data_IF_814465413844
#
_entry.id   IF_814465413844
#
_cell.length_a   1.000
_cell.length_b   1.000
_cell.length_c   1.000
_cell.angle_alpha   90.00
_cell.angle_beta   90.00
_cell.angle_gamma   90.00
#
_symmetry.space_group_name_H-M   'P 1'
#
loop_
_entity.id
_entity.type
_entity.pdbx_description
1 polymer ?
#
# COMPACT_ATOMS: atom_id res chain seq x y z
N UNK A 1 10.17 -0.96 20.90
CA UNK A 1 10.15 -0.41 22.22
C UNK A 1 8.83 -0.98 23.17
N UNK A 2 8.24 -1.69 22.58
CA UNK A 2 6.85 -1.90 23.13
C UNK A 2 5.80 -1.48 23.70
N UNK A 3 5.75 -0.12 23.58
CA UNK A 3 4.82 0.78 24.55
C UNK A 3 3.22 0.16 23.67
N UNK A 4 3.06 -0.33 22.74
CA UNK A 4 1.88 -0.87 22.52
C UNK A 4 1.61 -1.48 21.47
N UNK A 5 1.12 -2.88 21.33
CA UNK A 5 0.97 -3.61 20.54
C UNK A 5 0.70 -4.35 19.46
N UNK A 6 -0.54 -2.65 19.18
CA UNK A 6 -0.80 -2.75 17.75
C UNK A 6 -0.91 -1.35 17.46
N UNK A 7 -1.00 -0.86 16.24
CA UNK A 7 -1.21 0.56 15.73
C UNK A 7 -1.66 0.49 14.51
N UNK A 8 -2.30 1.35 13.91
CA UNK A 8 -2.99 1.35 12.70
C UNK A 8 -1.88 2.61 11.66
N UNK A 9 -1.69 2.28 10.47
CA UNK A 9 -0.81 2.89 9.62
C UNK A 9 -2.21 3.38 8.75
N UNK A 10 -1.55 4.55 7.38
CA UNK A 10 -1.87 4.68 6.15
C UNK A 10 -1.11 3.90 5.18
N UNK A 11 -0.85 3.51 4.00
CA UNK A 11 -0.89 2.96 3.35
C UNK A 11 -1.07 3.87 1.79
N UNK A 12 -0.87 4.66 0.77
CA UNK A 12 -0.42 4.93 -0.56
C UNK A 12 0.34 3.62 -1.16
N UNK A 13 1.90 4.10 -0.85
CA UNK A 13 2.79 3.25 -1.58
C UNK A 13 3.78 3.34 -0.65
N UNK A 14 3.84 2.34 0.24
CA UNK A 14 5.00 1.81 0.65
C UNK A 14 4.73 2.33 2.71
N UNK A 15 4.11 3.28 3.09
CA UNK A 15 3.98 3.72 4.32
C UNK A 15 3.67 2.96 5.47
N UNK A 16 2.75 1.68 5.31
CA UNK A 16 2.96 0.42 6.23
C UNK A 16 4.09 -0.27 6.44
N UNK A 17 4.14 -0.88 4.92
CA UNK A 17 4.97 -2.17 4.81
C UNK A 17 6.34 -1.21 4.82
N UNK A 18 7.10 -0.57 4.63
CA UNK A 18 8.58 -0.01 4.61
C UNK A 18 8.84 0.61 6.03
N UNK A 19 8.04 0.75 6.86
CA UNK A 19 8.21 1.50 8.36
C UNK A 19 7.67 0.08 9.22
N UNK A 20 7.28 -0.67 8.94
CA UNK A 20 7.09 -2.10 9.57
C UNK A 20 8.47 -3.18 9.28
N UNK A 21 8.58 -3.33 8.19
CA UNK A 21 10.03 -3.70 7.79
C UNK A 21 10.96 -3.44 9.13
N UNK A 22 11.34 -2.03 8.49
CA UNK A 22 12.86 -0.94 9.41
C UNK A 22 12.28 -1.56 10.76
N UNK A 23 11.10 -1.52 11.24
CA UNK A 23 11.04 -1.53 12.90
C UNK A 23 10.95 -3.19 13.20
N UNK A 24 11.01 -4.24 12.23
CA UNK A 24 10.97 -5.78 12.53
C UNK A 24 9.32 -6.53 12.78
N UNK A 25 8.56 -5.38 12.84
CA UNK A 25 7.13 -5.93 13.25
C UNK A 25 6.86 -6.29 11.50
N UNK A 26 4.94 -7.09 11.76
CA UNK A 26 4.20 -6.90 10.58
C UNK A 26 3.61 -6.05 10.49
N UNK A 27 3.25 -5.25 9.42
CA UNK A 27 2.69 -4.99 8.44
C UNK A 27 1.56 -4.98 7.45
N UNK A 28 0.47 -4.83 7.36
CA UNK A 28 -0.61 -5.52 6.62
C UNK A 28 -1.24 -4.48 5.99
N UNK A 29 -1.06 -4.04 4.53
CA UNK A 29 -1.40 -2.92 3.56
C UNK A 29 -2.84 -4.01 2.95
N UNK A 30 -3.65 -4.07 3.79
CA UNK A 30 -5.09 -4.22 2.95
C UNK A 30 -5.97 -4.27 1.48
N UNK A 31 -6.53 -5.03 0.90
CA UNK A 31 -7.12 -4.28 -0.50
C UNK A 31 -7.40 -3.27 -0.02
N UNK A 32 -7.42 -2.20 -1.12
CA UNK A 32 -8.17 -1.02 -1.59
C UNK A 32 -9.53 -0.91 -1.13
N UNK A 33 -10.40 -0.81 -0.09
CA UNK A 33 -12.02 -0.40 0.16
C UNK A 33 -12.10 -1.88 1.19
N UNK A 34 -11.23 -2.39 2.11
CA UNK A 34 -11.43 -3.12 2.86
C UNK A 34 -11.50 -2.73 3.90
N UNK A 35 -10.68 -1.50 3.79
CA UNK A 35 -11.00 -0.68 5.50
C UNK A 35 -11.65 0.92 4.89
N UNK A 36 -12.49 1.07 5.96
CA UNK A 36 -12.92 2.42 5.40
C UNK A 36 -11.55 3.33 5.52
N UNK A 37 -11.45 4.63 5.06
CA UNK A 37 -10.54 5.73 4.45
C UNK A 37 -11.47 6.83 5.21
N UNK A 38 -12.74 6.77 5.71
CA UNK A 38 -13.55 7.76 6.36
C UNK A 38 -12.89 8.57 7.22
N UNK A 39 -12.30 9.76 7.38
CA UNK A 39 -11.56 10.81 8.06
C UNK A 39 -10.13 10.63 8.20
N UNK A 40 -9.75 10.29 7.51
CA UNK A 40 -8.75 9.51 6.76
C UNK A 40 -7.77 10.77 5.78
N UNK A 41 -6.71 11.80 6.28
CA UNK A 41 -6.45 12.75 5.71
C UNK A 41 -5.51 11.90 3.86
N UNK A 42 -6.30 12.61 2.89
CA UNK A 42 -6.08 11.31 1.53
C UNK A 42 -4.46 12.28 0.96
N UNK A 43 -3.99 10.81 0.32
CA UNK A 43 -2.75 11.15 -0.75
C UNK A 43 -3.42 10.68 -1.96
N UNK A 44 -4.12 9.53 -1.90
CA UNK A 44 -4.92 9.03 -3.26
C UNK A 44 -5.87 8.02 -3.33
N UNK A 45 -7.34 8.66 -3.80
CA UNK A 45 -8.61 7.88 -3.60
C UNK A 45 -8.08 6.47 -4.13
N UNK A 46 -7.74 6.25 -5.49
CA UNK A 46 -7.42 5.00 -6.13
C UNK A 46 -6.40 3.97 -5.22
N UNK A 47 -5.77 4.46 -4.51
CA UNK A 47 -4.21 3.50 -4.03
C UNK A 47 -4.63 3.56 -2.64
N UNK A 48 -4.71 4.37 -1.57
CA UNK A 48 -5.39 4.43 0.01
C UNK A 48 -5.62 3.70 0.46
N UNK A 49 -5.11 2.62 1.48
CA UNK A 49 -5.74 2.18 2.35
C UNK A 49 -5.39 2.33 3.67
N UNK A 50 -5.94 1.91 4.68
CA UNK A 50 -5.75 2.25 6.13
C UNK A 50 -5.40 0.55 6.93
N UNK A 51 -4.16 -0.16 7.40
CA UNK A 51 -3.88 -1.16 8.10
C UNK A 51 -3.69 -1.64 9.40
N UNK A 52 -3.60 -2.49 9.42
CA UNK A 52 -2.49 -2.70 10.98
C UNK A 52 -1.21 -3.18 11.01
N UNK A 53 -0.45 -2.92 12.10
CA UNK A 53 0.73 -3.14 12.31
C UNK A 53 1.10 -3.60 13.46
N UNK A 54 1.91 -4.50 13.87
CA UNK A 54 1.85 -5.44 14.96
C UNK A 54 3.00 -6.39 15.20
N UNK A 55 3.44 -7.11 16.44
CA UNK A 55 4.31 -8.08 16.55
C UNK A 55 4.43 -9.31 16.14
N UNK A 56 2.84 -9.71 15.29
CA UNK A 56 3.18 -11.04 15.10
C UNK A 56 1.24 -10.76 13.89
N UNK A 57 1.81 -11.65 13.23
CA UNK A 57 0.66 -12.38 12.04
C UNK A 57 -0.70 -12.25 12.91
N UNK A 58 -0.81 -12.92 13.69
CA UNK A 58 -1.91 -13.30 14.67
C UNK A 58 -2.66 -11.97 14.96
N UNK A 59 -2.05 -11.15 15.89
CA UNK A 59 -2.42 -9.82 16.19
C UNK A 59 -2.81 -8.92 15.05
N UNK A 60 -2.35 -9.09 13.81
CA UNK A 60 -1.96 -7.99 12.87
C UNK A 60 -3.89 -8.32 12.07
N UNK A 61 -3.78 -9.52 11.96
CA UNK A 61 -4.79 -10.54 11.51
C UNK A 61 -6.15 -10.44 12.11
N UNK A 62 -6.41 -10.18 13.43
CA UNK A 62 -7.19 -10.04 14.64
C UNK A 62 -7.63 -8.82 14.19
N UNK A 63 -6.87 -7.72 13.80
CA UNK A 63 -7.30 -6.61 13.98
C UNK A 63 -7.68 -5.86 12.86
N UNK A 64 -7.30 -6.82 11.71
CA UNK A 64 -7.97 -6.41 10.24
C UNK A 64 -9.11 -7.19 10.17
N UNK A 65 -9.25 -7.78 11.08
CA UNK A 65 -11.08 -8.51 11.31
C UNK A 65 -11.93 -7.29 11.52
N UNK A 66 -11.96 -7.18 12.81
CA UNK A 66 -11.74 -5.72 13.36
C UNK A 66 -12.08 -4.64 12.36
N UNK A 67 -11.34 -4.06 12.05
CA UNK A 67 -11.34 -2.63 11.05
C UNK A 67 -11.93 -2.59 9.80
N UNK A 68 -11.98 -3.99 9.51
CA UNK A 68 -12.47 -4.51 7.94
C UNK A 68 -14.06 -4.33 8.28
N UNK A 69 -14.75 -3.74 6.44
CA UNK A 69 -16.41 -3.80 6.59
C UNK A 69 -16.97 -2.86 5.49
N UNK A 70 -18.31 -2.76 5.39
CA UNK A 70 -18.96 -1.94 4.75
C UNK A 70 -18.98 -0.27 5.70
N UNK A 71 -18.31 0.78 5.00
CA UNK A 71 -19.11 2.04 5.50
C UNK A 71 -19.54 2.74 4.56
N UNK A 72 -20.54 3.50 4.59
CA UNK A 72 -21.70 4.41 3.18
C UNK A 72 -20.59 5.71 2.97
N UNK A 73 -20.31 5.99 3.93
CA UNK A 73 -19.03 7.31 3.98
C UNK A 73 -17.81 7.21 3.01
N UNK A 74 -17.17 5.65 3.06
CA UNK A 74 -16.40 5.43 1.52
C UNK A 74 -16.69 4.60 1.05
N UNK A 75 -17.02 5.04 -0.50
CA UNK A 75 -17.83 4.08 -1.35
C UNK A 75 -16.56 3.04 -2.12
N UNK A 76 -15.24 3.06 -1.46
CA UNK A 76 -14.69 1.61 -2.58
C UNK A 76 -14.94 0.93 -1.13
N UNK A 77 -15.80 1.11 -0.05
CA UNK A 77 -15.69 -0.23 0.65
C UNK A 77 -17.29 -0.85 0.17
N UNK A 78 -17.95 -0.26 -0.69
CA UNK A 78 -18.89 -0.71 -1.05
C UNK A 78 -19.34 -2.13 -2.26
N UNK A 79 -17.55 -2.05 -2.78
CA UNK A 79 -17.00 -3.10 -3.35
C UNK A 79 -16.98 -4.72 -2.84
N UNK A 80 -17.14 -4.25 -1.62
CA UNK A 80 -17.19 -5.85 -0.74
C UNK A 80 -18.07 -6.46 -0.54
N UNK A 81 -17.61 -7.73 -1.30
CA UNK A 81 -19.19 -8.74 -1.73
C UNK A 81 -20.08 -9.07 -0.37
N UNK A 82 -21.65 -8.91 -0.41
CA UNK A 82 -22.32 -9.06 0.28
C UNK A 82 -22.19 -10.18 1.56
N UNK A 83 -21.49 -11.49 0.86
CA UNK A 83 -21.34 -12.57 1.53
C UNK A 83 -19.60 -12.83 2.28
N UNK A 84 -19.08 -12.07 2.18
CA UNK A 84 -17.81 -11.87 2.40
C UNK A 84 -17.43 -12.42 4.32
N UNK A 85 -16.65 -13.43 3.90
CA UNK A 85 -16.26 -13.65 5.37
C UNK A 85 -14.70 -12.89 5.93
N UNK A 86 -14.67 -12.26 7.11
CA UNK A 86 -13.75 -11.16 7.35
C UNK A 86 -13.02 -12.42 8.80
N UNK A 87 -12.65 -13.76 7.91
CA UNK A 87 -12.29 -14.81 8.93
C UNK A 87 -10.87 -14.87 8.65
N UNK A 88 -9.98 -13.85 8.89
CA UNK A 88 -8.10 -13.64 8.94
C UNK A 88 -7.56 -14.23 10.18
N UNK A 89 -8.41 -14.02 11.10
CA UNK A 89 -7.79 -14.48 12.66
C UNK A 89 -7.95 -15.98 12.44
N UNK A 90 -9.02 -16.52 11.93
CA UNK A 90 -8.81 -18.27 11.88
C UNK A 90 -7.30 -18.53 10.49
N UNK A 91 -7.74 -17.96 9.89
CA UNK A 91 -6.41 -18.49 8.38
C UNK A 91 -5.37 -17.56 9.18
N UNK A 92 -5.01 -16.76 9.71
CA UNK A 92 -3.45 -16.72 10.62
C UNK A 92 -3.11 -17.71 11.51
N UNK A 93 -3.92 -18.97 11.95
CA UNK A 93 -3.79 -20.37 12.73
C UNK A 93 -2.90 -21.13 11.67
N UNK A 94 -3.41 -21.19 10.73
CA UNK A 94 -2.32 -22.14 9.86
C UNK A 94 -0.90 -21.92 9.49
N UNK A 95 -0.22 -22.79 9.71
CA UNK A 95 1.07 -22.81 9.94
C UNK A 95 1.86 -23.46 8.94
N UNK A 96 1.47 -24.21 7.92
CA UNK A 96 1.41 -24.83 6.31
C UNK A 96 1.15 -24.04 5.31
N UNK A 97 1.74 -24.69 4.17
CA UNK A 97 1.91 -24.10 3.04
C UNK A 97 1.45 -25.08 2.31
N UNK A 98 1.18 -26.08 2.39
CA UNK A 98 0.89 -27.68 1.44
C UNK A 98 -0.02 -27.02 0.28
N UNK A 99 0.86 -27.37 -0.77
CA UNK A 99 0.44 -27.17 -2.56
C UNK A 99 0.30 -25.69 -2.51
N UNK A 100 0.60 -24.17 -1.54
CA UNK A 100 0.85 -23.20 -2.05
C UNK A 100 2.21 -22.60 -3.12
N UNK A 101 2.04 -21.90 -3.80
CA UNK A 101 2.55 -22.19 -5.03
C UNK A 101 3.23 -20.22 -5.08
N UNK A 102 4.17 -19.95 -4.59
CA UNK A 102 4.71 -18.53 -4.17
C UNK A 102 5.79 -17.93 -5.54
N UNK A 103 5.48 -17.13 -6.10
CA UNK A 103 6.44 -16.63 -7.15
C UNK A 103 7.42 -15.59 -6.54
N UNK A 104 8.54 -16.43 -6.97
CA UNK A 104 10.26 -15.73 -6.09
C UNK A 104 10.42 -14.86 -7.35
N UNK A 105 10.79 -13.65 -7.10
CA UNK A 105 10.91 -12.45 -8.18
C UNK A 105 12.79 -12.30 -8.65
N UNK A 106 12.92 -13.10 -9.12
CA UNK A 106 14.25 -12.83 -9.18
C UNK A 106 14.63 -11.31 -9.82
N UNK A 107 15.13 -10.88 -8.77
CA UNK A 107 15.50 -9.28 -9.06
C UNK A 107 17.34 -9.56 -9.21
N UNK A 108 17.56 -8.50 -10.10
CA UNK A 108 18.93 -8.05 -10.83
C UNK A 108 20.00 -8.06 -9.50
N UNK A 109 19.81 -8.19 -8.46
CA UNK A 109 20.61 -7.68 -7.82
C UNK A 109 21.65 -9.14 -7.46
N UNK A 110 23.28 -8.43 -7.88
CA UNK A 110 24.25 -9.56 -7.45
C UNK A 110 24.64 -10.03 -6.18
N UNK A 111 24.16 -8.98 -5.35
CA UNK A 111 24.88 -9.09 -3.92
C UNK A 111 24.46 -10.80 -3.07
N UNK A 112 25.22 -11.29 -2.72
CA UNK A 112 25.51 -12.30 -2.08
C UNK A 112 24.64 -12.49 -1.11
N UNK A 113 24.36 -11.43 -0.30
CA UNK A 113 23.46 -11.61 0.98
C UNK A 113 22.10 -11.63 0.57
N UNK A 114 21.84 -10.76 -0.63
CA UNK A 114 20.28 -11.28 -1.08
C UNK A 114 20.18 -12.65 -1.93
N UNK A 115 20.98 -13.25 -2.36
CA UNK A 115 20.92 -14.33 -2.37
C UNK A 115 20.90 -15.35 -2.12
N UNK A 116 21.81 -15.53 -0.19
CA UNK A 116 21.22 -15.77 0.85
C UNK A 116 19.67 -15.85 1.54
N UNK A 117 19.22 -14.56 1.33
CA UNK A 117 18.13 -14.15 1.94
C UNK A 117 16.89 -15.20 0.60
N UNK A 118 17.59 -14.76 -0.17
CA UNK A 118 16.49 -16.07 -1.00
C UNK A 118 15.97 -17.61 -0.98
N UNK A 119 17.39 -18.07 -0.84
CA UNK A 119 17.62 -19.19 -0.30
C UNK A 119 16.82 -19.98 0.77
N UNK A 120 16.98 -18.92 2.06
CA UNK A 120 16.25 -18.75 3.23
C UNK A 120 14.90 -19.14 3.12
N UNK A 121 14.59 -18.00 1.98
CA UNK A 121 13.20 -17.84 1.77
C UNK A 121 12.71 -19.56 1.22
N UNK A 122 13.47 -19.91 -0.08
CA UNK A 122 13.05 -21.22 -0.42
C UNK A 122 13.15 -22.33 0.73
N UNK A 123 14.00 -22.03 1.55
CA UNK A 123 14.33 -23.63 2.59
C UNK A 123 12.95 -23.48 3.57
N UNK A 124 12.18 -22.46 4.09
CA UNK A 124 11.70 -22.05 5.12
C UNK A 124 10.09 -22.12 3.90
N UNK A 125 9.95 -21.74 3.04
CA UNK A 125 8.17 -22.37 2.35
C UNK A 125 8.85 -23.98 2.46
N UNK A 126 9.49 -24.19 1.44
CA UNK A 126 9.53 -25.36 1.27
C UNK A 126 9.65 -26.68 2.93
N UNK A 127 9.75 -26.18 4.03
CA UNK A 127 9.58 -26.54 4.97
C UNK A 127 8.49 -26.71 5.59
N UNK A 128 7.78 -25.88 5.03
CA UNK A 128 6.27 -25.65 5.23
C UNK A 128 5.31 -26.52 4.33
N UNK A 129 5.74 -26.88 3.53
CA UNK A 129 5.18 -27.82 2.17
C UNK A 129 4.50 -26.75 1.39
N UNK A 130 5.25 -25.20 0.99
CA UNK A 130 5.18 -24.44 0.00
C UNK A 130 5.89 -25.22 -1.43
N UNK A 131 5.53 -24.33 -2.31
CA UNK A 131 6.23 -24.12 -3.79
C UNK A 131 6.83 -22.92 -3.59
N UNK A 132 8.19 -23.10 -4.32
CA UNK A 132 8.86 -21.55 -4.60
C UNK A 132 8.90 -21.52 -5.99
N UNK A 133 8.56 -20.77 -6.87
CA UNK A 133 9.01 -20.56 -8.58
C UNK A 133 9.46 -19.39 -8.70
N UNK A 134 10.74 -19.92 -9.31
CA UNK A 134 11.62 -18.97 -9.97
C UNK A 134 11.06 -17.97 -10.88
N UNK A 135 10.61 -16.22 -10.79
CA UNK A 135 9.88 -15.58 -11.57
C UNK A 135 10.63 -14.45 -12.43
N UNK A 136 10.98 -14.96 -13.69
CA UNK A 136 11.73 -13.68 -14.50
C UNK A 136 10.98 -12.61 -14.93
N UNK A 137 10.91 -10.94 -14.41
CA UNK A 137 10.04 -10.54 -14.38
C UNK A 137 10.87 -9.41 -15.27
N UNK A 138 10.85 -8.91 -16.74
CA UNK A 138 11.55 -7.96 -17.25
C UNK A 138 10.46 -6.89 -17.56
N UNK A 139 9.38 -6.56 -16.93
CA UNK A 139 8.34 -5.66 -16.64
C UNK A 139 8.77 -4.48 -16.05
N UNK A 140 8.94 -2.85 -17.13
CA UNK A 140 8.95 -1.86 -16.30
C UNK A 140 7.38 -1.47 -15.60
N UNK A 141 7.91 -0.85 -14.36
CA UNK A 141 6.98 -0.57 -13.47
C UNK A 141 6.18 0.76 -13.96
N UNK A 142 5.35 1.29 -14.38
CA UNK A 142 5.10 2.54 -14.90
C UNK A 142 5.00 3.76 -13.83
N UNK A 143 6.37 3.38 -12.85
CA UNK A 143 6.04 5.07 -12.06
C UNK A 143 5.85 6.69 -12.12
N UNK A 144 6.75 6.74 -13.32
CA UNK A 144 5.69 8.54 -13.88
C UNK A 144 4.24 8.51 -13.48
N UNK A 145 3.75 7.29 -14.10
CA UNK A 145 2.37 7.35 -14.22
C UNK A 145 1.46 7.24 -13.08
N UNK A 146 2.28 6.41 -12.09
CA UNK A 146 1.56 6.07 -10.71
C UNK A 146 1.46 7.73 -9.97
N UNK A 147 3.01 8.23 -9.97
CA UNK A 147 3.69 9.22 -9.47
C UNK A 147 2.40 10.66 -10.19
N UNK A 148 1.75 10.70 -11.33
CA UNK A 148 1.21 11.10 -11.70
C UNK A 148 -0.16 11.53 -10.89
N UNK A 149 -0.89 10.10 -10.95
CA UNK A 149 -2.21 9.42 -10.09
C UNK A 149 -2.12 10.43 -8.71
N UNK A 150 -0.94 10.09 -8.26
CA UNK A 150 -0.53 10.39 -6.84
C UNK A 150 -0.96 11.88 -6.73
N UNK A 151 -0.09 13.17 -7.57
CA UNK A 151 -0.06 14.57 -7.80
C UNK A 151 -2.07 14.92 -7.74
N UNK A 152 -2.32 14.16 -9.05
CA UNK A 152 -3.98 15.09 -9.33
C UNK A 152 -4.66 14.35 -8.20
N UNK A 153 -4.50 12.90 -7.64
CA UNK A 153 -5.84 12.35 -6.59
C UNK A 153 -5.25 13.41 -4.88
N UNK A 154 -4.10 13.66 -4.79
CA UNK A 154 -3.92 14.31 -3.62
C UNK A 154 -4.83 15.98 -3.55
N UNK A 155 -4.57 16.49 -4.83
CA UNK A 155 -5.19 17.10 -4.70
C UNK A 155 -6.79 17.78 -4.46
N UNK A 156 -6.97 17.07 -5.74
CA UNK A 156 -8.94 16.96 -5.09
C UNK A 156 -9.38 16.09 -3.96
N UNK A 157 -8.37 15.47 -3.62
CA UNK A 157 -8.64 14.46 -2.58
C UNK A 157 -8.65 15.36 -1.36
N UNK A 158 -7.71 16.16 -1.02
CA UNK A 158 -7.34 16.80 0.05
C UNK A 158 -7.81 18.32 0.36
N UNK A 159 -8.73 18.41 -1.22
CA UNK A 159 -10.00 19.86 -1.01
C UNK A 159 -11.06 19.34 -0.54
N UNK A 160 -11.38 18.28 -1.12
CA UNK A 160 -12.75 17.69 -0.37
C UNK A 160 -13.14 17.35 0.96
N UNK A 161 -11.46 16.55 1.53
CA UNK A 161 -11.49 16.36 3.08
C UNK A 161 -11.61 17.87 3.74
N UNK A 162 -10.84 19.08 3.17
CA UNK A 162 -10.75 20.41 4.06
C UNK A 162 -12.18 21.02 3.89
N UNK A 163 -13.15 21.46 2.48
CA UNK A 163 -14.38 21.49 2.49
C UNK A 163 -15.10 20.63 3.77
N UNK A 164 -15.27 19.38 3.69
CA UNK A 164 -15.78 18.68 4.42
C UNK A 164 -15.24 19.08 6.13
N UNK A 165 -13.78 19.82 6.27
CA UNK A 165 -14.03 19.79 8.06
C UNK A 165 -14.40 20.56 8.79
N UNK A 166 -13.55 21.15 9.50
CA UNK A 166 -13.84 22.43 9.87
C UNK A 166 -12.74 23.69 9.72
N UNK A 167 -12.05 23.57 9.08
CA UNK A 167 -10.93 24.00 8.70
C UNK A 167 -10.88 25.05 8.46
N UNK A 168 -10.29 26.31 8.82
CA UNK A 168 -10.90 27.70 8.16
C UNK A 168 -9.80 27.63 6.38
N UNK A 169 -8.72 26.57 5.73
CA UNK A 169 -8.37 26.36 5.10
C UNK A 169 -9.12 25.33 3.80
N UNK A 170 -9.91 25.79 2.69
CA UNK A 170 -10.51 24.81 1.68
C UNK A 170 -9.69 24.40 0.49
N UNK A 171 -8.14 24.85 0.57
CA UNK A 171 -7.95 24.60 -0.86
C UNK A 171 -6.41 23.89 -0.61
N UNK A 172 -5.35 23.71 -1.58
CA UNK A 172 -3.86 23.06 -1.23
C UNK A 172 -3.03 24.66 -1.41
N UNK A 173 -3.31 25.63 -1.78
CA UNK A 173 -3.36 26.76 -2.32
C UNK A 173 -3.30 27.56 -0.68
N UNK A 174 -4.42 27.25 0.13
CA UNK A 174 -4.32 28.06 1.81
C UNK A 174 -3.15 27.24 2.39
N UNK A 175 -2.94 25.70 2.04
CA UNK A 175 -1.70 25.18 3.15
C UNK A 175 -0.81 25.68 2.90
N UNK A 176 -0.71 25.94 1.44
CA UNK A 176 0.99 25.93 0.98
C UNK A 176 1.24 27.92 1.27
N UNK A 177 0.25 28.72 1.16
CA UNK A 177 0.36 30.38 1.97
C UNK A 177 0.65 30.41 3.24
N UNK A 178 -0.17 29.94 4.01
CA UNK A 178 0.25 29.04 5.70
C UNK A 178 2.07 28.62 6.07
N UNK A 179 2.37 27.67 5.17
CA UNK A 179 3.79 27.21 5.32
C UNK A 179 4.43 28.29 4.81
N UNK A 180 4.36 28.93 4.18
CA UNK A 180 5.30 30.03 3.65
C UNK A 180 5.36 30.96 4.87
N UNK A 181 4.00 31.53 5.40
CA UNK A 181 3.90 32.27 6.19
C UNK A 181 4.91 31.91 7.22
N UNK A 182 4.75 30.68 7.67
CA UNK A 182 5.19 30.05 8.96
C UNK A 182 6.48 28.98 8.60
N UNK A 183 7.26 29.41 7.99
CA UNK A 183 8.57 28.75 7.32
C UNK A 183 9.51 28.66 8.08
N UNK A 184 9.85 29.21 8.94
CA UNK A 184 10.72 29.05 9.98
C UNK A 184 10.72 27.86 10.84
N UNK A 185 9.06 27.81 11.49
CA UNK A 185 8.40 26.42 12.28
C UNK A 185 8.30 25.54 11.52
N UNK A 186 7.68 25.41 10.03
CA UNK A 186 7.43 24.19 9.92
C UNK A 186 7.77 23.63 8.85
N UNK A 187 8.88 24.37 8.34
CA UNK A 187 9.66 23.58 7.04
C UNK A 187 11.16 23.78 7.33
N UNK A 188 11.88 23.33 8.90
CA UNK A 188 13.29 23.50 8.91
C UNK A 188 13.90 22.70 8.64
N UNK A 189 13.65 21.69 7.80
CA UNK A 189 14.65 20.63 6.96
C UNK A 189 13.82 20.49 5.75
N UNK A 190 12.38 20.28 5.53
CA UNK A 190 11.96 19.99 4.36
C UNK A 190 11.62 21.64 3.54
N UNK A 191 11.13 21.56 2.41
CA UNK A 191 9.89 22.67 1.64
C UNK A 191 9.04 21.15 1.15
N UNK A 192 7.98 22.20 0.46
CA UNK A 192 7.28 22.05 -0.34
C UNK A 192 6.67 21.87 -1.75
N UNK A 193 7.37 21.12 -2.63
CA UNK A 193 8.16 21.24 -3.74
C UNK A 193 6.71 20.31 -4.36
N UNK A 194 6.36 19.33 -3.66
CA UNK A 194 5.70 18.74 -3.91
C UNK A 194 4.12 18.91 -4.02
N UNK A 195 3.68 19.95 -3.42
CA UNK A 195 2.56 21.07 -3.11
C UNK A 195 2.30 21.31 -4.35
N UNK A 196 3.45 22.15 -4.84
CA UNK A 196 3.55 22.80 -6.19
C UNK A 196 3.19 22.17 -6.92
N UNK A 197 4.11 20.58 -7.48
CA UNK A 197 3.95 19.86 -8.17
C UNK A 197 2.58 19.25 -8.24
N UNK A 198 1.59 18.98 -7.43
CA UNK A 198 0.27 18.62 -7.59
C UNK A 198 -0.01 19.57 -7.73
N UNK A 199 -0.52 20.97 -7.82
CA UNK A 199 -0.97 22.35 -8.42
C UNK A 199 -1.16 21.92 -9.58
N UNK A 200 0.15 21.75 -9.92
CA UNK A 200 0.98 21.86 -11.59
C UNK A 200 0.33 20.72 -12.65
N UNK A 201 -0.16 19.36 -11.60
CA UNK A 201 -0.83 18.06 -12.09
C UNK A 201 -2.15 17.91 -12.12
N UNK A 202 -2.75 18.72 -13.56
CA UNK A 202 -4.24 19.72 -13.40
C UNK A 202 -4.69 18.87 -14.75
N UNK A 203 -4.00 17.79 -15.52
CA UNK A 203 -4.35 17.54 -16.87
C UNK A 203 -5.41 16.49 -16.51
N UNK A 204 -6.80 16.27 -16.76
CA UNK A 204 -7.40 14.96 -16.58
C UNK A 204 -7.09 14.17 -17.94
N UNK A 205 -6.66 14.66 -18.78
CA UNK A 205 -6.16 13.43 -20.12
C UNK A 205 -4.82 13.28 -19.68
N UNK A 206 -4.21 13.68 -18.95
CA UNK A 206 -2.63 13.18 -18.61
C UNK A 206 -3.26 11.91 -17.13
N UNK A 207 -3.92 11.83 -16.50
CA UNK A 207 -4.82 11.03 -15.51
C UNK A 207 -5.32 10.28 -15.56
N UNK A 208 -6.16 10.43 -16.63
CA UNK A 208 -6.88 8.87 -17.24
C UNK A 208 -5.79 8.21 -18.31
N UNK A 209 -4.61 8.75 -18.96
CA UNK A 209 -3.77 8.29 -19.53
C UNK A 209 -2.80 7.54 -18.73
N UNK A 210 -2.37 7.65 -17.92
CA UNK A 210 -1.54 7.39 -16.57
C UNK A 210 -2.63 6.57 -15.63
N UNK A 211 -3.92 6.38 -15.58
CA UNK A 211 -4.81 5.44 -15.27
C UNK A 211 -4.58 4.01 -15.71
N UNK A 212 -4.78 4.21 -17.26
CA UNK A 212 -4.58 2.93 -18.18
C UNK A 212 -3.36 2.26 -18.33
N UNK A 213 -1.96 3.44 -18.03
CA UNK A 213 -0.67 2.33 -18.09
C UNK A 213 -0.71 1.56 -16.51
N UNK A 214 -1.12 2.14 -15.40
CA UNK A 214 -1.31 1.51 -14.25
C UNK A 214 -2.21 -0.20 -14.48
N UNK A 215 -3.03 -0.07 -15.23
CA UNK A 215 -4.13 -1.00 -15.13
C UNK A 215 -3.45 -2.08 -16.35
N UNK A 216 -2.73 -2.09 -17.31
CA UNK A 216 -2.11 -2.41 -18.64
C UNK A 216 -1.05 -3.52 -17.31
N UNK A 217 -0.24 -2.31 -16.45
CA UNK A 217 0.49 -2.80 -16.03
C UNK A 217 0.08 -4.20 -14.76
N UNK A 218 -0.84 -3.73 -14.50
CA UNK A 218 -1.65 -4.50 -13.16
C UNK A 218 -2.39 -6.16 -13.98
N UNK A 219 -3.05 -6.02 -15.38
CA UNK A 219 -3.01 -6.98 -16.24
C UNK A 219 -1.75 -8.06 -16.54
N UNK A 220 -0.59 -7.68 -17.01
CA UNK A 220 1.23 -8.16 -16.85
C UNK A 220 0.57 -8.72 -15.81
N UNK A 221 0.38 -8.50 -14.59
CA UNK A 221 0.50 -8.72 -13.08
C UNK A 221 0.05 -10.40 -13.06
N UNK A 222 -1.28 -10.29 -13.54
CA UNK A 222 -2.59 -11.55 -13.31
C UNK A 222 -1.42 -12.61 -14.81
N UNK A 223 -1.34 -12.28 -15.57
CA UNK A 223 -0.63 -12.86 -16.55
C UNK A 223 0.58 -13.99 -16.26
N UNK A 224 1.49 -13.22 -15.28
CA UNK A 224 2.52 -13.94 -14.76
C UNK A 224 1.57 -15.08 -13.67
N UNK A 225 0.88 -14.20 -12.70
CA UNK A 225 0.24 -15.42 -11.70
C UNK A 225 -0.46 -16.54 -12.56
N UNK A 226 -1.28 -16.44 -14.04
CA UNK A 226 -1.57 -17.02 -14.51
C UNK A 226 -0.48 -18.19 -15.29
N UNK A 227 0.12 -17.32 -15.37
CA UNK A 227 0.85 -18.38 -16.32
C UNK A 227 2.47 -19.45 -15.58
N UNK A 228 2.29 -18.89 -14.44
CA UNK A 228 2.93 -19.75 -13.16
C UNK A 228 2.20 -20.78 -12.60
N UNK A 229 0.86 -20.33 -12.40
CA UNK A 229 -0.10 -21.17 -11.77
C UNK A 229 0.39 -21.08 -10.22
N UNK A 230 0.11 -19.13 -9.42
CA UNK A 230 0.93 -19.02 -8.11
C UNK A 230 -0.42 -18.46 -7.72
N UNK A 231 -0.37 -18.63 -6.55
CA UNK A 231 -1.36 -18.10 -5.18
C UNK A 231 -0.81 -17.29 -4.93
N UNK A 232 0.15 -16.21 -4.72
CA UNK A 232 0.92 -14.87 -4.39
C UNK A 232 2.35 -15.00 -4.62
N UNK A 233 2.68 -13.80 -4.69
CA UNK A 233 4.24 -13.22 -5.21
C UNK A 233 5.08 -13.49 -3.27
N UNK A 234 6.17 -13.90 -3.50
CA UNK A 234 6.89 -13.38 -2.22
C UNK A 234 8.15 -12.71 -2.58
N UNK A 235 9.00 -12.04 -1.72
CA UNK A 235 10.19 -11.53 -1.70
C UNK A 235 10.38 -10.42 -0.86
N UNK A 236 11.81 -10.07 -0.80
CA UNK A 236 12.10 -8.60 0.22
C UNK A 236 11.30 -7.45 0.54
N UNK A 237 11.24 -7.19 1.31
CA UNK A 237 10.23 -6.04 1.68
C UNK A 237 11.49 -4.79 1.46
N UNK A 238 11.18 -3.79 0.87
CA UNK A 238 11.95 -2.35 0.83
C UNK A 238 12.50 -1.77 1.85
N UNK A 239 13.29 -1.70 2.15
CA UNK A 239 13.83 -1.10 3.28
C UNK A 239 14.72 0.42 3.27
#
# INVERSE_FOLDING_TARGET
MGIVEIAIGTETNGSISCPSSINGIVGMKPTTGLVSRSGIIPISSSQDTAGPMGKSVNIVAKTLEVISGVDENDQATLSIPVNFEFDFANAAKNKRLDGVRLGLLNSEYSNSEILDLHNQIKSIVSSLGGIVVDIEDNRIYPGDAEYYILLYEFREGLEDYLKNSNSAMKKLEDIINYNIKNKELIMPYFGQDIFYKSLDSNSYLWYQWSKYKIKNSYQKTIKLIEKYDLDAFIGLTRG
#
